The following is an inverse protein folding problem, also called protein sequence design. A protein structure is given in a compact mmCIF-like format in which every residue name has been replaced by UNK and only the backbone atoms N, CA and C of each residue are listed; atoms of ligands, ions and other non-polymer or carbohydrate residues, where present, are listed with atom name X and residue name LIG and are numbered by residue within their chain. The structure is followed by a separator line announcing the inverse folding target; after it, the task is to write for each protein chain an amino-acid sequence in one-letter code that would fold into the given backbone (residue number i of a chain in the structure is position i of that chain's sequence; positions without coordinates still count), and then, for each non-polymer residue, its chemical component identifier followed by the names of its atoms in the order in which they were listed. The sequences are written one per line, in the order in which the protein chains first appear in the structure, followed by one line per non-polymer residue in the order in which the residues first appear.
data_IF_213897920820
#
_entry.id   IF_213897920820
#
_cell.length_a   1.000
_cell.length_b   1.000
_cell.length_c   1.000
_cell.angle_alpha   90.00
_cell.angle_beta   90.00
_cell.angle_gamma   90.00
#
_symmetry.space_group_name_H-M   'P 1'
#
loop_
_entity.id
_entity.type
_entity.pdbx_description
1 polymer ?
#
# COMPACT_ATOMS: atom_id res chain seq x y z
N UNK A 1 -30.52 31.41 -22.34
CA UNK A 1 -29.70 30.54 -22.74
C UNK A 1 -28.38 30.74 -22.44
N UNK A 2 -27.60 31.93 -22.98
CA UNK A 2 -26.47 32.21 -22.31
C UNK A 2 -26.09 33.30 -21.06
N UNK A 3 -26.68 32.91 -20.35
CA UNK A 3 -26.57 33.17 -18.77
C UNK A 3 -26.26 31.66 -18.27
N UNK A 4 -27.27 30.72 -18.32
CA UNK A 4 -27.12 29.23 -18.23
C UNK A 4 -25.90 28.59 -18.44
N UNK A 5 -25.43 28.63 -19.72
CA UNK A 5 -23.80 28.58 -20.19
C UNK A 5 -22.71 28.63 -19.70
N UNK A 6 -22.69 30.27 -19.39
CA UNK A 6 -21.62 31.08 -18.76
C UNK A 6 -21.70 30.30 -17.51
N UNK A 7 -22.87 30.07 -16.66
CA UNK A 7 -22.96 29.31 -15.02
C UNK A 7 -22.59 28.05 -15.26
N UNK A 8 -22.84 27.22 -16.24
CA UNK A 8 -22.66 25.71 -16.54
C UNK A 8 -21.21 25.89 -16.72
N UNK A 9 -20.74 26.88 -17.41
CA UNK A 9 -19.15 27.02 -17.84
C UNK A 9 -17.99 27.28 -16.41
N UNK A 10 -18.90 28.16 -15.30
CA UNK A 10 -18.17 28.26 -14.13
C UNK A 10 -18.18 27.64 -12.96
N UNK A 11 -18.85 26.91 -13.09
CA UNK A 11 -19.25 25.41 -12.33
C UNK A 11 -18.26 24.62 -12.81
N UNK A 12 -18.24 24.23 -14.38
CA UNK A 12 -17.14 23.45 -14.51
C UNK A 12 -15.42 23.83 -13.86
N UNK A 13 -15.04 24.98 -14.20
CA UNK A 13 -14.07 25.39 -14.18
C UNK A 13 -13.72 25.63 -12.62
N UNK A 14 -14.86 26.33 -11.77
CA UNK A 14 -14.70 25.73 -10.20
C UNK A 14 -14.49 24.32 -9.91
N UNK A 15 -15.25 23.15 -10.21
CA UNK A 15 -14.85 21.78 -9.78
C UNK A 15 -13.42 21.42 -10.63
N UNK A 16 -13.19 21.42 -11.52
CA UNK A 16 -11.49 21.21 -11.80
C UNK A 16 -10.83 21.76 -11.04
N UNK A 17 -10.65 23.06 -10.58
CA UNK A 17 -9.94 23.91 -9.77
C UNK A 17 -9.80 23.02 -8.02
N UNK A 18 -10.99 22.65 -7.97
CA UNK A 18 -11.38 21.47 -6.71
C UNK A 18 -10.64 20.45 -6.52
N UNK A 19 -10.72 19.73 -7.76
CA UNK A 19 -10.19 18.29 -7.88
C UNK A 19 -8.78 18.64 -8.38
N UNK A 20 -8.27 19.62 -9.01
CA UNK A 20 -6.64 19.91 -8.97
C UNK A 20 -5.96 19.88 -7.64
N UNK A 21 -6.80 20.88 -6.50
CA UNK A 21 -5.70 21.02 -5.43
C UNK A 21 -6.68 19.61 -4.55
N UNK A 22 -7.37 18.73 -4.72
CA UNK A 22 -7.56 17.63 -3.84
C UNK A 22 -6.70 16.11 -4.18
N UNK A 23 -6.17 16.79 -5.91
CA UNK A 23 -5.45 15.55 -6.47
C UNK A 23 -3.52 16.06 -5.94
N UNK A 24 -3.62 17.62 -6.00
CA UNK A 24 -2.28 17.84 -5.33
C UNK A 24 -2.07 17.69 -3.71
N UNK A 25 -2.91 17.72 -2.97
CA UNK A 25 -3.51 17.47 -1.73
C UNK A 25 -3.27 15.84 -1.42
N UNK A 26 -3.24 14.70 -1.97
CA UNK A 26 -3.98 13.53 -2.17
C UNK A 26 -1.89 13.18 -2.69
N UNK A 27 -1.10 13.76 -3.39
CA UNK A 27 0.05 13.78 -3.52
C UNK A 27 0.90 14.09 -2.93
N UNK A 28 0.77 15.15 -1.81
CA UNK A 28 1.16 15.44 -0.87
C UNK A 28 1.58 14.63 -0.01
N UNK A 29 0.31 14.30 0.56
CA UNK A 29 -0.24 13.11 1.77
C UNK A 29 0.74 11.91 1.11
N UNK A 30 0.38 11.45 -0.01
CA UNK A 30 1.82 10.33 -0.11
C UNK A 30 3.06 10.29 -0.19
N UNK A 31 3.25 11.64 -0.26
CA UNK A 31 5.14 11.61 -0.25
C UNK A 31 5.35 12.18 1.28
N UNK A 32 4.83 12.28 1.96
CA UNK A 32 4.76 12.43 3.37
C UNK A 32 4.83 11.28 3.80
N UNK A 33 4.20 10.24 3.44
CA UNK A 33 3.74 8.82 3.59
C UNK A 33 5.03 8.02 3.51
N UNK A 34 5.15 8.25 2.11
CA UNK A 34 6.98 7.74 1.67
C UNK A 34 8.26 8.02 2.42
N UNK A 35 7.96 9.25 2.61
CA UNK A 35 9.18 9.88 3.93
C UNK A 35 8.98 9.38 4.49
N UNK A 36 8.14 9.16 5.61
CA UNK A 36 8.01 8.29 6.63
C UNK A 36 8.72 7.04 6.78
N UNK A 37 8.01 6.15 5.87
CA UNK A 37 8.53 5.04 5.59
C UNK A 37 9.84 4.50 5.28
N UNK A 38 10.58 5.53 4.60
CA UNK A 38 12.36 5.85 4.55
C UNK A 38 13.08 6.29 5.64
N UNK A 39 12.04 7.66 6.61
CA UNK A 39 13.10 7.77 7.74
C UNK A 39 12.41 7.12 9.35
N UNK A 40 11.98 6.37 8.94
CA UNK A 40 12.18 5.34 10.22
C UNK A 40 13.71 4.35 10.22
N UNK A 41 14.59 4.40 11.10
CA UNK A 41 14.87 3.43 11.44
C UNK A 41 14.68 1.43 11.49
N UNK A 42 13.79 0.97 10.50
CA UNK A 42 13.94 -0.61 10.37
C UNK A 42 13.71 -1.49 11.42
N UNK A 43 14.70 -1.12 12.46
CA UNK A 43 15.22 -1.64 13.69
C UNK A 43 13.85 -1.26 14.61
N UNK A 44 13.32 -0.41 14.22
CA UNK A 44 11.78 0.33 15.58
C UNK A 44 10.62 0.20 14.53
N UNK A 45 10.83 0.36 13.69
CA UNK A 45 9.51 0.72 12.62
C UNK A 45 8.10 -0.25 12.97
N UNK A 46 7.36 1.05 13.18
CA UNK A 46 5.94 0.45 13.84
C UNK A 46 5.10 -0.34 12.73
N UNK A 47 4.86 -1.75 12.59
CA UNK A 47 4.49 -1.72 11.37
C UNK A 47 3.16 -1.63 11.41
N UNK A 48 2.14 -0.91 12.42
CA UNK A 48 1.29 -0.50 12.03
C UNK A 48 0.98 0.88 11.47
N UNK A 49 1.73 1.42 11.69
CA UNK A 49 1.99 3.02 10.26
C UNK A 49 2.23 2.72 9.17
N UNK A 50 3.55 1.65 8.60
CA UNK A 50 3.01 0.87 7.77
C UNK A 50 1.98 0.41 7.12
N UNK A 51 1.76 -0.16 7.97
CA UNK A 51 0.26 -0.68 7.51
C UNK A 51 -1.27 -0.31 7.12
N UNK A 52 -1.14 1.08 7.97
CA UNK A 52 -2.10 2.32 8.00
C UNK A 52 -1.37 3.04 6.50
N UNK A 53 -0.46 3.20 6.38
CA UNK A 53 0.24 3.77 4.95
C UNK A 53 -0.58 3.26 4.01
N UNK A 54 -0.14 2.07 3.77
CA UNK A 54 -0.85 1.25 2.86
C UNK A 54 -1.80 1.23 2.54
N UNK A 55 -2.81 1.48 3.37
CA UNK A 55 -4.47 1.08 3.65
C UNK A 55 -4.86 2.52 2.99
N UNK A 56 -4.27 3.48 3.41
CA UNK A 56 -4.43 5.36 3.38
C UNK A 56 -4.18 5.18 1.70
N UNK A 57 -3.11 4.79 1.13
CA UNK A 57 -2.43 5.22 0.13
C UNK A 57 -2.41 3.86 -1.36
N UNK A 58 -3.70 2.84 -0.98
CA UNK A 58 -3.57 1.82 -1.96
C UNK A 58 -3.60 1.41 -3.11
N UNK A 59 -3.89 2.87 -3.67
CA UNK A 59 -3.76 3.30 -5.44
C UNK A 59 -2.50 3.78 -6.20
N UNK A 60 -1.62 4.25 -4.59
CA UNK A 60 -0.03 4.67 -5.00
C UNK A 60 0.75 3.96 -5.05
N UNK A 61 0.96 3.29 -6.41
CA UNK A 61 2.25 1.94 -6.90
C UNK A 61 3.55 2.36 -5.55
N UNK A 62 4.14 3.75 -5.24
CA UNK A 62 5.62 4.22 -4.95
C UNK A 62 5.31 3.83 -3.42
N UNK A 63 3.88 4.70 -2.59
CA UNK A 63 3.43 4.20 -1.39
C UNK A 63 3.71 2.78 -0.81
N UNK A 64 2.63 1.75 -2.12
CA UNK A 64 3.21 0.34 -1.88
C UNK A 64 4.01 -0.07 -1.69
N UNK A 65 5.41 0.32 -2.59
CA UNK A 65 6.87 -0.37 -2.55
C UNK A 65 7.19 -0.29 -1.75
N UNK A 66 7.37 1.00 -1.51
CA UNK A 66 8.25 1.43 -0.19
C UNK A 66 7.52 0.47 1.39
N UNK A 67 6.14 0.78 1.01
CA UNK A 67 5.92 -0.27 2.59
C UNK A 67 5.98 -1.59 2.30
N UNK A 68 6.01 -2.21 1.57
CA UNK A 68 6.34 -3.38 1.03
C UNK A 68 7.78 -3.70 1.54
N UNK A 69 8.65 -3.01 0.82
CA UNK A 69 10.06 -3.38 1.54
C UNK A 69 10.59 -2.89 2.49
N UNK A 70 9.65 -1.79 3.19
CA UNK A 70 9.77 -1.32 5.10
C UNK A 70 9.33 -3.05 5.71
N UNK A 71 8.18 -3.55 5.12
CA UNK A 71 7.66 -4.83 5.74
C UNK A 71 9.33 -5.84 5.80
N UNK A 72 9.59 -6.47 4.62
CA UNK A 72 10.65 -7.06 4.06
C UNK A 72 11.30 -6.64 5.40
N UNK A 73 12.49 -5.21 5.50
CA UNK A 73 13.43 -5.28 6.29
C UNK A 73 12.79 -5.43 7.87
N UNK A 74 11.63 -4.69 8.17
CA UNK A 74 11.37 -5.38 9.77
C UNK A 74 11.01 -6.44 10.23
N UNK A 75 10.32 -7.57 9.41
CA UNK A 75 10.16 -9.15 9.34
C UNK A 75 11.54 -9.92 8.97
N UNK A 76 12.15 -9.55 8.36
CA UNK A 76 13.48 -10.87 7.77
C UNK A 76 14.23 -11.55 8.83
N UNK A 77 14.55 -10.58 10.22
CA UNK A 77 15.39 -10.87 11.44
C UNK A 77 14.47 -10.67 12.26
N UNK A 78 13.39 -10.61 12.27
CA UNK A 78 12.35 -10.55 13.58
C UNK A 78 11.08 -11.09 13.73
N UNK A 79 10.97 -12.31 14.43
CA UNK A 79 9.75 -13.05 14.89
C UNK A 79 8.69 -12.21 15.61
N UNK A 80 9.26 -11.41 16.38
CA UNK A 80 8.00 -10.44 16.90
C UNK A 80 6.97 -9.36 15.99
N UNK A 81 7.97 -8.83 15.44
CA UNK A 81 7.95 -8.22 14.29
C UNK A 81 6.89 -9.33 13.25
N UNK A 82 7.18 -10.27 12.60
CA UNK A 82 6.57 -11.06 12.02
C UNK A 82 5.20 -11.44 12.24
N UNK A 83 5.55 -12.34 13.40
CA UNK A 83 3.69 -12.41 14.81
C UNK A 83 3.06 -10.89 14.64
N UNK A 84 3.73 -9.41 15.06
CA UNK A 84 3.07 -8.17 15.36
C UNK A 84 2.24 -8.27 13.62
N UNK A 85 3.08 -8.50 12.29
CA UNK A 85 2.31 -8.26 10.59
C UNK A 85 1.15 -8.82 11.01
N UNK A 86 1.14 -9.98 10.96
CA UNK A 86 0.24 -11.02 10.93
C UNK A 86 -1.08 -10.07 11.69
N UNK A 87 -0.56 -9.81 12.98
CA UNK A 87 -2.12 -9.28 14.11
C UNK A 87 -2.68 -8.21 13.64
N UNK A 88 -1.66 -7.05 12.90
CA UNK A 88 -2.29 -5.64 12.45
C UNK A 88 -2.83 -5.89 10.77
N UNK A 89 -3.06 -6.87 10.15
CA UNK A 89 -3.62 -7.28 8.89
C UNK A 89 -2.53 -6.91 7.31
N UNK A 90 -0.97 -6.77 8.06
CA UNK A 90 -0.58 -6.73 6.91
C UNK A 90 0.08 -7.64 5.89
N UNK A 91 -0.38 -8.93 6.02
CA UNK A 91 -0.63 -9.40 4.88
C UNK A 91 -2.23 -9.66 4.27
N UNK A 92 -3.01 -9.62 4.80
CA UNK A 92 -4.46 -8.90 3.57
C UNK A 92 -3.73 -7.51 2.88
N UNK A 93 -2.77 -6.75 3.70
CA UNK A 93 -2.82 -5.26 3.21
C UNK A 93 -1.93 -5.72 1.83
N UNK A 94 -0.81 -6.25 2.14
CA UNK A 94 0.35 -6.80 0.82
C UNK A 94 -0.59 -7.78 -0.20
N UNK A 95 -1.66 -8.31 -0.08
CA UNK A 95 -1.99 -9.31 -0.90
C UNK A 95 -3.51 -8.50 -1.91
N UNK A 96 -3.87 -7.33 -0.93
CA UNK A 96 -4.32 -6.05 -1.96
C UNK A 96 -3.66 -5.52 -2.17
N UNK A 97 -2.58 -4.93 -2.22
CA UNK A 97 -1.28 -4.47 -3.01
C UNK A 97 -1.22 -5.28 -4.17
N UNK A 98 -0.94 -6.54 -4.38
CA UNK A 98 -0.65 -7.92 -5.39
C UNK A 98 -2.06 -7.55 -6.25
N UNK A 99 -2.94 -7.37 -6.02
CA UNK A 99 -4.18 -6.99 -6.99
C UNK A 99 -4.55 -5.98 -7.62
N UNK A 100 -4.32 -4.61 -6.82
CA UNK A 100 -4.49 -2.97 -7.09
C UNK A 100 -3.34 -3.10 -8.43
N UNK A 101 -2.05 -3.86 -8.09
CA UNK A 101 -0.51 -2.92 -9.02
C UNK A 101 -0.29 -4.27 -10.03
N UNK A 102 -1.16 -5.18 -10.15
CA UNK A 102 -0.66 -6.36 -10.72
C UNK A 102 0.21 -5.95 -12.18
N UNK A 103 -0.18 -4.96 -12.68
CA UNK A 103 0.61 -4.90 -13.56
C UNK A 103 2.19 -3.99 -13.24
N UNK A 104 2.44 -3.72 -11.70
CA UNK A 104 3.97 -3.08 -11.67
C UNK A 104 4.82 -3.93 -11.26
N UNK A 105 5.54 -4.02 -11.68
CA UNK A 105 6.57 -5.19 -11.24
C UNK A 105 7.59 -4.69 -10.01
N UNK A 106 7.65 -3.50 -9.76
CA UNK A 106 8.22 -3.41 -8.60
C UNK A 106 7.56 -3.33 -7.23
N UNK A 107 6.40 -3.48 -7.48
CA UNK A 107 5.21 -3.65 -6.08
C UNK A 107 4.96 -4.86 -6.46
N UNK A 108 4.94 -5.62 -7.20
CA UNK A 108 4.66 -7.01 -7.04
C UNK A 108 5.83 -7.73 -6.73
N UNK A 109 7.33 -7.58 -6.89
CA UNK A 109 8.98 -7.94 -6.58
C UNK A 109 8.67 -7.23 -4.79
N UNK A 110 8.70 -6.40 -4.40
CA UNK A 110 8.41 -6.27 -3.37
C UNK A 110 7.22 -6.74 -1.89
N UNK A 111 6.36 -7.18 -2.89
CA UNK A 111 5.17 -7.74 -2.20
C UNK A 111 5.57 -9.20 -2.09
N UNK A 112 5.53 -9.94 -2.93
CA UNK A 112 5.69 -11.19 -3.05
C UNK A 112 7.15 -11.76 -1.78
N UNK A 113 8.00 -10.66 -1.87
CA UNK A 113 8.90 -10.80 -0.57
C UNK A 113 8.41 -10.33 0.40
N UNK A 114 7.74 -9.71 0.95
CA UNK A 114 6.93 -9.44 2.08
C UNK A 114 6.39 -10.24 2.74
N UNK A 115 5.52 -11.05 1.67
CA UNK A 115 4.06 -11.96 2.26
C UNK A 115 5.42 -13.37 2.74
N UNK A 116 6.42 -13.69 1.61
CA UNK A 116 7.76 -14.37 2.09
C UNK A 116 8.06 -14.07 3.15
N UNK A 117 8.68 -13.35 3.92
CA UNK A 117 9.22 -13.33 5.05
C UNK A 117 8.67 -13.11 6.26
N UNK A 118 7.20 -12.52 6.18
CA UNK A 118 6.23 -12.32 6.99
C UNK A 118 5.74 -14.21 7.28
N UNK A 119 5.44 -14.70 6.35
CA UNK A 119 5.38 -16.28 6.56
C UNK A 119 6.29 -16.98 6.95
N UNK A 120 7.38 -16.85 6.91
CA UNK A 120 9.07 -17.36 7.24
C UNK A 120 8.47 -17.96 8.32
N UNK A 121 8.85 -19.16 8.59
CA UNK A 121 8.37 -19.79 10.43
C UNK A 121 7.59 -19.52 11.33
N UNK A 122 6.50 -18.86 10.69
CA UNK A 122 4.69 -18.24 10.89
C UNK A 122 3.72 -19.09 10.76
N UNK A 123 3.13 -19.83 11.16
CA UNK A 123 2.26 -21.16 11.12
C UNK A 123 1.01 -20.04 10.84
N UNK A 124 0.57 -19.18 11.82
CA UNK A 124 -0.50 -18.29 12.03
C UNK A 124 -0.79 -17.35 10.67
N UNK A 125 0.69 -16.89 10.26
CA UNK A 125 0.93 -16.20 9.00
C UNK A 125 0.76 -17.10 7.41
N UNK A 126 1.20 -18.13 7.51
CA UNK A 126 0.63 -18.73 6.33
C UNK A 126 -0.70 -19.20 6.47
N UNK A 127 -1.43 -19.62 7.40
CA UNK A 127 -2.34 -19.91 8.05
C UNK A 127 -3.78 -18.44 7.04
N UNK A 128 -3.19 -17.05 7.62
CA UNK A 128 -3.83 -16.40 7.36
C UNK A 128 -3.64 -15.83 5.76
N UNK A 129 -2.11 -16.30 5.23
CA UNK A 129 -1.89 -15.51 3.50
C UNK A 129 -3.29 -16.92 2.67
N UNK A 130 -3.03 -17.89 3.01
CA UNK A 130 -4.26 -18.99 2.39
C UNK A 130 -5.56 -18.15 2.89
N UNK A 131 -6.04 -18.19 3.79
CA UNK A 131 -7.13 -16.99 3.91
C UNK A 131 -7.49 -15.71 2.85
N UNK A 132 -6.77 -15.64 2.84
CA UNK A 132 -6.43 -14.01 2.36
C UNK A 132 -6.23 -14.41 0.26
N UNK A 133 -6.58 -15.23 0.11
CA UNK A 133 -5.66 -15.26 -1.04
C UNK A 133 -4.67 -15.37 -1.89
N UNK A 134 -3.45 -15.14 -1.22
CA UNK A 134 -2.48 -14.92 -1.74
C UNK A 134 -1.81 -15.47 -2.85
N UNK A 135 -2.02 -16.73 -2.82
CA UNK A 135 -1.33 -17.45 -4.32
C UNK A 135 -2.48 -17.36 -5.34
N UNK A 136 -3.80 -16.99 -5.34
CA UNK A 136 -4.22 -16.59 -6.07
C UNK A 136 -4.09 -15.62 -6.82
N UNK A 137 -3.88 -14.43 -5.94
CA UNK A 137 -3.34 -13.22 -6.32
C UNK A 137 -2.31 -13.24 -6.92
N UNK A 138 -0.94 -13.96 -6.57
CA UNK A 138 0.33 -14.13 -6.91
C UNK A 138 -0.26 -14.55 -8.63
N UNK A 139 -0.55 -15.78 -8.76
CA UNK A 139 -0.88 -16.59 -9.78
C UNK A 139 -1.34 -15.60 -11.04
N UNK A 140 -2.62 -14.78 -10.06
CA UNK A 140 -3.44 -13.70 -11.32
C UNK A 140 -2.39 -12.30 -11.31
N UNK A 141 -1.50 -12.13 -10.63
CA UNK A 141 -0.47 -10.69 -10.93
C UNK A 141 0.68 -11.50 -12.35
N UNK A 142 0.96 -12.70 -12.44
CA UNK A 142 2.04 -13.33 -13.36
C UNK A 142 1.41 -13.40 -14.78
N UNK A 143 0.12 -13.05 -15.07
CA UNK A 143 -0.89 -13.57 -16.52
C UNK A 143 -0.48 -12.15 -16.81
#
# INVERSE_FOLDING_TARGET
ERKRREEEARNRRDEEVRRRREEEERRKQALAAVVRILAEDAEKGDVEAVVAAMRAHSGNAEVQHWACRALVNMTGSNEANRTRAGKVGAIEAVVAAIRTHSGNVEVQHQACHALGYMTLFSEENITRAGKAGAVEAMVAAMR
#
